data_IF_563962954061
#
_entry.id   IF_563962954061
#
_cell.length_a   1.000
_cell.length_b   1.000
_cell.length_c   1.000
_cell.angle_alpha   90.00
_cell.angle_beta   90.00
_cell.angle_gamma   90.00
#
_symmetry.space_group_name_H-M   'P 1'
#
loop_
_entity.id
_entity.type
_entity.pdbx_description
1 polymer ?
#
# COMPACT_ATOMS: atom_id res chain seq x y z
N UNK A 1 28.60 37.62 19.38
CA UNK A 1 27.65 36.92 18.11
C UNK A 1 26.64 36.33 18.31
N UNK A 2 25.45 36.71 17.77
CA UNK A 2 23.81 36.38 17.89
C UNK A 2 23.57 35.59 17.15
N UNK A 3 23.60 34.33 16.98
CA UNK A 3 22.87 33.42 16.54
C UNK A 3 21.13 33.46 16.10
N UNK A 4 20.93 33.56 15.15
CA UNK A 4 19.43 34.10 15.35
C UNK A 4 18.75 32.95 14.49
N UNK A 5 17.71 32.08 14.90
CA UNK A 5 16.93 30.70 14.95
C UNK A 5 15.91 30.88 14.39
N UNK A 6 16.34 30.75 12.56
CA UNK A 6 15.25 30.76 11.47
C UNK A 6 14.00 29.83 11.69
N UNK A 7 12.67 30.44 12.31
CA UNK A 7 12.08 29.14 12.48
C UNK A 7 12.00 28.95 11.06
N UNK A 8 11.34 27.45 10.70
CA UNK A 8 10.72 26.76 9.98
C UNK A 8 9.25 27.09 10.40
N UNK A 9 8.65 27.92 9.40
CA UNK A 9 7.04 27.60 9.46
C UNK A 9 6.65 26.96 7.88
N UNK A 10 6.24 25.62 8.75
CA UNK A 10 6.04 24.65 7.54
C UNK A 10 4.29 25.77 7.47
N UNK A 11 3.62 25.61 6.17
CA UNK A 11 2.35 26.56 5.30
C UNK A 11 1.75 24.64 5.72
N UNK A 12 0.39 25.33 6.47
CA UNK A 12 -0.35 24.39 7.47
C UNK A 12 -1.88 24.63 5.84
N UNK A 13 -1.71 25.54 5.32
CA UNK A 13 -2.98 25.85 4.33
C UNK A 13 -3.82 24.45 3.66
N UNK A 14 -2.92 23.05 3.43
CA UNK A 14 -4.20 22.35 2.36
C UNK A 14 -5.08 21.89 3.34
N UNK A 15 -5.36 22.21 4.85
CA UNK A 15 -6.38 21.25 5.29
C UNK A 15 -7.78 22.29 5.27
N UNK A 16 -7.68 23.34 5.00
CA UNK A 16 -8.74 24.68 4.76
C UNK A 16 -9.58 24.31 3.61
N UNK A 17 -8.89 24.08 2.71
CA UNK A 17 -9.97 23.28 1.77
C UNK A 17 -10.26 22.33 1.55
N UNK A 18 -10.21 21.04 2.89
CA UNK A 18 -11.05 20.03 3.44
C UNK A 18 -11.90 20.10 4.00
N UNK A 19 -11.57 21.49 4.88
CA UNK A 19 -13.03 21.27 6.23
C UNK A 19 -14.34 22.18 5.47
N UNK A 20 -14.02 23.04 4.43
CA UNK A 20 -14.53 23.70 3.67
C UNK A 20 -15.94 22.50 2.38
N UNK A 21 -14.53 22.21 1.86
CA UNK A 21 -15.55 21.19 0.61
C UNK A 21 -15.82 19.73 0.86
N UNK A 22 -15.05 19.48 2.12
CA UNK A 22 -14.87 17.47 2.51
C UNK A 22 -16.78 17.52 2.57
N UNK A 23 -17.16 17.97 3.80
CA UNK A 23 -18.37 17.93 4.50
C UNK A 23 -19.66 17.77 3.18
N UNK A 24 -19.54 18.57 2.26
CA UNK A 24 -21.04 19.01 1.56
C UNK A 24 -21.06 18.03 0.29
N UNK A 25 -19.44 17.05 -0.13
CA UNK A 25 -18.98 16.25 -0.95
C UNK A 25 -19.91 15.08 -0.98
N UNK A 26 -19.41 14.75 0.95
CA UNK A 26 -19.05 13.30 1.62
C UNK A 26 -21.00 13.08 1.81
N UNK A 27 -21.84 13.99 2.00
CA UNK A 27 -23.12 14.09 2.25
C UNK A 27 -23.56 13.87 0.47
N UNK A 28 -23.77 14.62 -0.37
CA UNK A 28 -24.24 14.10 -2.13
C UNK A 28 -23.52 12.94 -2.19
N UNK A 29 -22.59 12.39 -2.26
CA UNK A 29 -22.47 10.98 -2.10
C UNK A 29 -23.11 10.32 -1.73
N UNK A 30 -22.87 10.14 0.03
CA UNK A 30 -23.86 8.96 1.14
C UNK A 30 -24.97 8.98 0.94
N UNK A 31 -25.67 10.22 0.68
CA UNK A 31 -26.96 9.80 0.80
C UNK A 31 -28.00 9.40 -0.23
N UNK A 32 -27.25 9.33 -1.21
CA UNK A 32 -28.40 8.76 -2.22
C UNK A 32 -27.42 7.40 -2.34
N UNK A 33 -26.02 6.78 -2.01
CA UNK A 33 -25.87 5.63 -1.83
C UNK A 33 -26.74 5.04 -1.05
N UNK A 34 -26.41 5.51 0.03
CA UNK A 34 -27.34 4.36 1.47
C UNK A 34 -28.78 4.40 0.82
N UNK A 35 -29.65 5.30 0.65
CA UNK A 35 -30.69 5.06 -0.23
C UNK A 35 -31.55 4.27 -0.91
N UNK A 36 -30.27 4.26 -2.10
CA UNK A 36 -30.28 3.12 -2.85
C UNK A 36 -29.98 1.67 -2.12
N UNK A 37 -28.74 1.70 -1.46
CA UNK A 37 -28.61 0.32 -0.53
C UNK A 37 -29.35 -0.34 0.32
N UNK A 38 -30.55 0.65 0.75
CA UNK A 38 -31.87 0.17 1.69
C UNK A 38 -32.72 -0.16 0.68
N UNK A 39 -33.06 0.72 -0.66
CA UNK A 39 -34.02 0.05 -1.43
C UNK A 39 -33.94 -1.06 -2.19
N UNK A 40 -32.57 -1.38 -2.34
CA UNK A 40 -31.88 -2.55 -2.95
C UNK A 40 -32.26 -3.99 -2.33
N UNK A 41 -32.68 -3.93 -0.75
CA UNK A 41 -33.26 -4.53 -0.24
C UNK A 41 -31.81 -6.67 -0.23
N UNK A 42 -30.69 -6.02 0.68
CA UNK A 42 -30.25 -6.86 1.16
C UNK A 42 -30.32 -8.26 2.21
N UNK A 43 -29.86 -9.86 1.23
CA UNK A 43 -31.06 -11.07 1.52
C UNK A 43 -30.74 -11.03 3.00
N UNK A 44 -29.61 -10.50 4.00
CA UNK A 44 -28.93 -11.15 5.05
C UNK A 44 -28.40 -9.59 6.01
N UNK A 45 -27.97 -9.50 7.04
CA UNK A 45 -27.71 -8.31 7.36
C UNK A 45 -25.76 -8.22 7.04
N UNK A 46 -25.09 -8.74 6.74
CA UNK A 46 -23.82 -9.26 6.36
C UNK A 46 -23.58 -8.18 5.06
N UNK A 47 -24.30 -8.98 3.98
CA UNK A 47 -24.87 -8.10 2.94
C UNK A 47 -24.98 -6.72 3.15
N UNK A 48 -25.44 -6.18 3.84
CA UNK A 48 -26.27 -4.91 4.01
C UNK A 48 -24.49 -4.18 4.77
N UNK A 49 -24.46 -4.64 5.38
CA UNK A 49 -22.93 -3.99 6.59
C UNK A 49 -21.54 -4.00 5.45
N UNK A 50 -21.62 -4.86 4.34
CA UNK A 50 -20.38 -4.80 3.85
C UNK A 50 -21.14 -3.79 2.56
N UNK A 51 -22.27 -3.61 1.93
CA UNK A 51 -22.71 -2.86 1.21
C UNK A 51 -22.91 -1.11 1.69
N UNK A 52 -23.51 -1.00 2.70
CA UNK A 52 -22.60 0.48 3.50
C UNK A 52 -21.56 0.79 3.70
N UNK A 53 -20.85 -0.49 4.05
CA UNK A 53 -19.16 0.19 4.51
C UNK A 53 -18.81 0.58 3.13
N UNK A 54 -18.93 -0.43 2.09
CA UNK A 54 -18.43 -0.23 0.26
C UNK A 54 -19.04 1.44 0.08
N UNK A 55 -19.90 1.76 0.16
CA UNK A 55 -20.06 3.43 -0.29
C UNK A 55 -20.28 4.46 0.57
N UNK A 56 -19.68 4.00 1.90
CA UNK A 56 -18.79 4.50 2.94
C UNK A 56 -18.02 5.05 2.50
N UNK A 57 -16.53 4.14 2.14
CA UNK A 57 -15.70 4.37 1.95
C UNK A 57 -15.17 5.17 0.05
N UNK A 58 -16.49 4.34 -0.55
CA UNK A 58 -16.20 5.35 -2.09
C UNK A 58 -17.10 6.52 -1.44
N UNK A 59 -17.40 7.00 -0.73
CA UNK A 59 -18.03 8.60 -0.35
C UNK A 59 -16.84 9.05 0.24
N UNK A 60 -15.52 8.65 0.69
CA UNK A 60 -14.45 9.03 1.81
C UNK A 60 -13.82 9.37 0.20
N UNK A 61 -13.62 8.06 -0.42
CA UNK A 61 -12.53 8.40 -1.53
C UNK A 61 -12.85 9.57 -2.57
N UNK A 62 -13.82 9.66 -2.91
CA UNK A 62 -14.72 10.30 -3.85
C UNK A 62 -14.34 11.86 -3.09
N UNK A 63 -15.32 12.36 -2.14
CA UNK A 63 -15.34 13.45 -1.11
C UNK A 63 -13.55 13.82 -1.06
N UNK A 64 -12.61 12.99 -1.03
CA UNK A 64 -11.17 13.56 -0.66
C UNK A 64 -10.21 13.62 -2.06
N UNK A 65 -11.16 14.63 -2.94
CA UNK A 65 -10.47 14.60 -3.96
C UNK A 65 -9.36 15.37 -4.13
N UNK A 66 -7.82 14.77 -4.89
CA UNK A 66 -6.77 15.45 -5.02
C UNK A 66 -5.77 14.67 -4.36
N UNK A 67 -5.98 13.78 -3.25
CA UNK A 67 -4.99 13.46 -2.55
C UNK A 67 -4.38 11.70 -3.48
N UNK A 68 -3.71 11.47 -3.08
CA UNK A 68 -3.09 9.79 -3.45
C UNK A 68 -3.58 8.47 -2.64
N UNK A 69 -4.28 9.19 -1.23
CA UNK A 69 -4.63 8.05 -0.78
C UNK A 69 -6.06 7.45 -1.28
N UNK A 70 -6.86 8.95 -1.53
CA UNK A 70 -7.71 9.10 -2.11
C UNK A 70 -8.54 8.45 -3.15
N UNK A 71 -7.53 8.57 -4.16
CA UNK A 71 -7.22 7.83 -5.81
C UNK A 71 -6.92 6.45 -5.51
N UNK A 72 -5.94 6.08 -4.59
CA UNK A 72 -6.09 4.30 -4.79
C UNK A 72 -6.81 3.73 -3.68
N UNK A 73 -7.68 4.17 -3.12
CA UNK A 73 -8.96 4.01 -2.08
C UNK A 73 -9.85 3.59 -3.14
N UNK A 74 -10.29 4.74 -3.71
CA UNK A 74 -11.22 4.70 -4.95
C UNK A 74 -10.74 2.97 -6.07
N UNK A 75 -9.86 3.04 -6.51
CA UNK A 75 -9.02 2.14 -7.45
C UNK A 75 -9.04 0.86 -6.79
N UNK A 76 -8.69 0.70 -5.17
CA UNK A 76 -8.96 -0.87 -4.62
C UNK A 76 -10.64 -1.20 -4.07
N UNK A 77 -11.60 -0.12 -4.98
CA UNK A 77 -13.00 -0.40 -4.06
C UNK A 77 -13.42 -0.83 -5.85
N UNK A 78 -13.00 -0.05 -6.51
CA UNK A 78 -13.25 -0.82 -8.34
C UNK A 78 -12.54 -2.21 -8.06
N UNK A 79 -11.54 -2.47 -8.18
CA UNK A 79 -11.37 -3.50 -8.05
C UNK A 79 -12.08 -4.87 -7.54
N UNK A 80 -12.15 -4.52 -6.03
CA UNK A 80 -13.20 -5.58 -5.63
C UNK A 80 -14.54 -5.64 -6.09
N UNK A 81 -15.08 -4.38 -6.62
CA UNK A 81 -16.79 -4.52 -6.96
C UNK A 81 -16.29 -5.55 -8.70
N UNK A 82 -14.91 -5.08 -9.08
CA UNK A 82 -15.06 -6.03 -10.64
C UNK A 82 -14.79 -7.62 -10.28
N UNK A 83 -13.75 -7.82 -9.19
CA UNK A 83 -13.83 -9.35 -8.72
C UNK A 83 -14.99 -9.79 -8.44
N UNK A 84 -15.98 -9.63 -7.49
CA UNK A 84 -16.85 -9.82 -7.08
C UNK A 84 -18.04 -10.68 -8.20
N UNK A 85 -17.98 -9.38 -10.00
CA UNK A 85 -19.06 -10.14 -10.64
C UNK A 85 -17.95 -10.89 -11.62
N UNK A 86 -16.81 -11.47 -11.40
CA UNK A 86 -16.57 -12.10 -12.59
C UNK A 86 -16.66 -13.62 -12.16
N UNK A 87 -17.47 -13.57 -10.92
CA UNK A 87 -18.04 -15.04 -10.97
C UNK A 87 -19.19 -16.10 -11.65
N UNK A 88 -18.66 -15.89 -12.99
CA UNK A 88 -19.21 -17.39 -14.08
C UNK A 88 -18.24 -17.71 -14.55
N UNK A 89 -18.63 -18.81 -14.84
CA UNK A 89 -17.07 -19.49 -15.57
C UNK A 89 -17.13 -19.36 -17.17
N UNK A 90 -16.59 -18.89 -17.71
CA UNK A 90 -16.08 -19.96 -18.85
C UNK A 90 -14.65 -20.33 -18.99
N UNK A 91 -13.90 -21.08 -19.28
CA UNK A 91 -12.94 -21.67 -19.84
C UNK A 91 -12.07 -20.79 -20.60
N UNK A 92 -10.87 -20.74 -20.19
CA UNK A 92 -9.88 -20.03 -20.93
C UNK A 92 -8.40 -19.56 -20.26
N UNK A 93 -7.82 -20.58 -20.91
CA UNK A 93 -6.05 -20.43 -20.07
C UNK A 93 -5.55 -18.88 -20.61
N UNK A 94 -5.23 -18.70 -19.29
CA UNK A 94 -3.35 -17.93 -19.47
C UNK A 94 -2.82 -18.40 -18.35
N UNK A 95 -2.06 -18.98 -17.51
CA UNK A 95 -0.52 -18.07 -17.06
C UNK A 95 -0.64 -17.51 -15.89
N UNK A 96 -0.94 -17.83 -14.29
CA UNK A 96 -0.01 -17.54 -13.27
C UNK A 96 1.62 -17.83 -13.50
N UNK A 97 2.15 -16.66 -13.46
CA UNK A 97 3.56 -17.11 -13.75
C UNK A 97 4.00 -16.96 -11.44
N UNK A 98 3.92 -18.47 -10.94
CA UNK A 98 4.29 -18.59 -9.35
C UNK A 98 6.06 -18.69 -9.88
N UNK A 99 7.03 -17.88 -9.05
CA UNK A 99 8.41 -18.30 -9.03
C UNK A 99 8.69 -19.61 -7.95
N UNK A 100 8.72 -20.58 -8.79
CA UNK A 100 9.78 -21.54 -7.95
C UNK A 100 9.93 -21.54 -6.87
N UNK A 101 9.62 -23.01 -6.26
CA UNK A 101 10.28 -23.97 -4.89
C UNK A 101 11.08 -24.88 -5.20
N UNK A 102 12.19 -24.74 -4.54
CA UNK A 102 13.50 -26.18 -4.64
C UNK A 102 12.61 -27.31 -4.39
N UNK A 103 12.97 -28.53 -5.55
CA UNK A 103 13.38 -29.73 -4.99
C UNK A 103 14.73 -30.36 -5.63
N UNK A 104 15.27 -31.22 -5.34
CA UNK A 104 16.39 -32.16 -5.35
C UNK A 104 15.93 -33.64 -5.73
N UNK A 105 16.86 -34.01 -6.80
CA UNK A 105 17.34 -35.45 -6.92
C UNK A 105 17.83 -35.04 -8.50
N UNK A 106 19.16 -35.44 -8.85
CA UNK A 106 19.82 -36.41 -8.77
C UNK A 106 19.53 -37.62 -9.93
N UNK A 107 20.39 -37.74 -11.40
CA UNK A 107 21.18 -39.04 -11.39
C UNK A 107 22.08 -38.61 -12.59
N UNK A 108 23.35 -39.84 -12.45
CA UNK A 108 24.31 -40.20 -13.60
C UNK A 108 25.14 -39.29 -14.56
N UNK A 109 25.89 -40.19 -14.80
CA UNK A 109 27.28 -39.88 -15.21
C UNK A 109 27.90 -41.40 -15.46
N UNK A 110 28.92 -41.51 -16.22
CA UNK A 110 29.83 -40.79 -17.32
C UNK A 110 29.47 -41.60 -18.99
N UNK A 111 30.66 -41.88 -19.74
CA UNK A 111 32.01 -41.88 -19.61
C UNK A 111 33.03 -40.88 -20.38
N UNK A 112 34.37 -41.24 -20.36
CA UNK A 112 35.26 -40.81 -20.44
C UNK A 112 36.23 -41.81 -21.91
N UNK A 113 37.18 -41.40 -22.58
CA UNK A 113 38.50 -40.40 -22.81
C UNK A 113 38.88 -39.58 -23.18
N UNK A 114 39.92 -38.88 -23.70
CA UNK A 114 41.68 -38.90 -24.06
C UNK A 114 42.42 -37.81 -23.56
N UNK A 115 43.49 -37.85 -23.69
CA UNK A 115 44.78 -37.11 -22.91
C UNK A 115 45.59 -36.03 -23.41
N UNK A 116 46.31 -35.64 -22.43
CA UNK A 116 47.61 -34.83 -22.36
C UNK A 116 48.23 -33.82 -23.14
N UNK A 117 49.29 -33.24 -22.32
CA UNK A 117 50.09 -33.40 -21.97
C UNK A 117 50.41 -32.34 -20.74
N UNK A 118 51.64 -33.06 -20.08
CA UNK A 118 51.78 -31.75 -18.75
C UNK A 118 52.93 -30.50 -19.13
N UNK A 119 53.24 -29.13 -18.51
CA UNK A 119 54.34 -28.92 -18.50
C UNK A 119 54.16 -28.66 -16.63
N UNK A 120 55.37 -27.83 -16.44
CA UNK A 120 56.04 -27.85 -14.76
C UNK A 120 55.38 -26.63 -14.18
N UNK A 121 55.91 -26.66 -13.08
CA UNK A 121 55.69 -25.33 -11.70
C UNK A 121 56.73 -24.36 -11.67
N UNK A 122 55.96 -23.12 -11.44
CA UNK A 122 56.47 -21.95 -10.62
C UNK A 122 55.82 -21.25 -9.91
N UNK A 123 56.13 -20.26 -8.76
CA UNK A 123 56.01 -19.94 -8.20
C UNK A 123 54.51 -18.45 -8.51
N UNK A 124 52.97 -18.85 -7.91
CA UNK A 124 51.77 -17.92 -8.67
C UNK A 124 51.93 -17.09 -7.04
N UNK A 125 52.31 -16.09 -7.21
CA UNK A 125 52.48 -14.55 -6.50
C UNK A 125 50.86 -14.02 -6.38
N UNK A 126 50.22 -14.44 -4.88
CA UNK A 126 49.23 -14.19 -4.88
C UNK A 126 48.50 -12.93 -4.84
N UNK A 127 47.77 -12.91 -5.68
CA UNK A 127 47.05 -11.69 -5.46
C UNK A 127 46.00 -10.98 -4.72
N UNK A 128 46.84 -10.31 -3.96
CA UNK A 128 45.72 -9.73 -2.28
C UNK A 128 45.10 -9.19 -2.81
N UNK A 129 43.68 -10.22 -2.57
CA UNK A 129 41.96 -9.72 -2.66
C UNK A 129 41.40 -9.19 -1.29
N UNK A 130 41.80 -7.85 -1.89
CA UNK A 130 41.51 -6.47 -1.11
C UNK A 130 39.54 -7.36 -0.59
N UNK A 131 39.39 -8.01 0.20
CA UNK A 131 38.09 -7.85 0.60
C UNK A 131 37.68 -6.59 1.16
N UNK A 132 37.00 -5.78 0.01
CA UNK A 132 35.83 -4.91 -0.49
C UNK A 132 34.65 -5.37 0.83
N UNK A 133 34.77 -5.33 2.31
CA UNK A 133 33.90 -6.04 3.61
C UNK A 133 32.35 -5.34 2.80
N UNK A 134 31.61 -5.97 2.55
CA UNK A 134 30.50 -5.55 2.19
C UNK A 134 29.96 -5.68 3.73
N UNK A 135 29.92 -3.81 3.67
CA UNK A 135 29.22 -3.31 5.37
C UNK A 135 27.74 -3.51 5.21
N UNK A 136 26.95 -4.68 5.47
CA UNK A 136 26.30 -5.45 5.56
C UNK A 136 25.64 -4.27 7.04
N UNK A 137 25.44 -3.34 6.92
CA UNK A 137 25.56 -2.76 8.13
C UNK A 137 24.22 -3.09 9.37
N UNK A 138 25.13 -3.80 10.42
CA UNK A 138 23.67 -4.42 11.14
C UNK A 138 22.96 -3.00 11.87
N UNK A 139 21.62 -2.90 10.96
CA UNK A 139 20.67 -1.91 11.22
C UNK A 139 20.53 -1.45 13.08
N UNK A 140 20.53 -0.19 13.21
CA UNK A 140 20.75 0.12 14.88
C UNK A 140 19.23 -0.22 15.34
N UNK A 141 19.14 -0.46 16.51
CA UNK A 141 17.51 -1.16 17.11
C UNK A 141 16.58 0.06 16.75
N UNK A 142 17.22 1.37 16.52
CA UNK A 142 15.94 2.25 16.04
C UNK A 142 15.77 2.68 14.73
N UNK A 143 16.21 1.96 13.65
CA UNK A 143 16.75 1.88 12.34
C UNK A 143 15.58 0.46 11.80
N UNK A 144 15.56 -0.36 12.87
CA UNK A 144 14.89 -1.92 12.95
C UNK A 144 13.23 -1.46 13.06
N UNK A 145 13.14 -0.24 14.32
CA UNK A 145 12.07 0.21 15.08
C UNK A 145 11.08 1.46 13.91
N UNK A 146 11.84 2.08 13.45
CA UNK A 146 11.59 2.89 12.37
C UNK A 146 10.70 2.34 11.19
N UNK A 147 11.63 1.35 10.60
CA UNK A 147 11.39 0.24 9.47
C UNK A 147 9.92 -0.34 9.48
N UNK A 148 10.35 -0.91 11.03
CA UNK A 148 8.76 -1.66 11.60
C UNK A 148 7.25 -0.50 11.70
N UNK A 149 7.53 0.31 12.23
CA UNK A 149 6.86 1.56 12.06
C UNK A 149 6.05 1.90 10.95
N UNK A 150 6.90 2.34 10.11
CA UNK A 150 7.18 2.45 8.44
C UNK A 150 6.10 1.37 7.99
N UNK A 151 6.43 0.21 7.90
CA UNK A 151 5.66 -0.77 6.84
C UNK A 151 4.00 -1.10 7.86
N UNK A 152 3.75 -0.57 9.19
CA UNK A 152 2.66 -0.47 9.25
C UNK A 152 1.89 0.57 8.79
N UNK A 153 2.84 1.74 8.73
CA UNK A 153 1.75 2.99 8.46
C UNK A 153 1.37 2.78 6.95
N UNK A 154 2.40 1.92 5.91
CA UNK A 154 2.06 1.69 4.66
C UNK A 154 1.07 0.75 4.05
N UNK A 155 0.39 0.17 5.62
CA UNK A 155 -0.75 -1.00 5.65
C UNK A 155 -2.02 0.05 6.30
N UNK A 156 -1.72 0.62 6.54
CA UNK A 156 -2.85 1.78 7.51
C UNK A 156 -3.33 2.93 6.17
N UNK A 157 -2.78 3.42 5.66
CA UNK A 157 -3.28 4.23 4.23
C UNK A 157 -3.21 3.64 2.75
N UNK A 158 -4.48 3.35 2.33
CA UNK A 158 -4.71 3.42 1.15
C UNK A 158 -3.74 3.42 0.31
N UNK A 159 -3.21 2.37 -0.35
CA UNK A 159 -2.11 3.22 -1.31
C UNK A 159 -0.74 3.02 -0.59
N UNK A 160 -0.38 2.58 0.34
CA UNK A 160 0.60 3.58 1.16
C UNK A 160 1.49 2.45 1.20
N UNK A 161 1.40 1.04 0.61
CA UNK A 161 2.85 0.64 -0.33
C UNK A 161 2.99 0.81 -1.54
N UNK A 162 2.47 1.61 -2.15
CA UNK A 162 3.22 2.54 -3.89
C UNK A 162 3.69 4.06 -3.52
N UNK A 163 3.34 4.57 -2.70
CA UNK A 163 4.09 5.49 -1.68
C UNK A 163 5.71 5.70 -1.78
N UNK A 164 5.77 6.40 -2.09
CA UNK A 164 7.43 6.83 -1.70
C UNK A 164 7.79 7.42 0.40
N UNK A 165 8.54 7.65 0.80
CA UNK A 165 8.14 7.90 2.38
C UNK A 165 8.05 9.34 3.00
N UNK A 166 8.35 10.22 1.73
CA UNK A 166 7.78 12.05 1.75
C UNK A 166 6.59 11.89 1.61
N UNK A 167 6.20 11.22 0.24
CA UNK A 167 4.95 11.12 0.09
C UNK A 167 3.71 10.38 1.17
N UNK A 168 4.11 9.11 1.60
CA UNK A 168 3.82 8.71 2.74
C UNK A 168 3.07 9.78 4.13
N UNK A 169 4.00 10.01 4.08
CA UNK A 169 3.85 11.41 5.64
C UNK A 169 3.35 12.65 5.07
N UNK A 170 3.43 12.88 3.63
CA UNK A 170 2.76 13.85 3.75
C UNK A 170 0.92 13.63 3.42
N UNK A 171 0.72 12.45 2.96
CA UNK A 171 -0.39 11.87 2.86
C UNK A 171 -1.68 11.70 4.14
N UNK A 172 -0.42 10.97 5.33
CA UNK A 172 -1.11 10.66 6.52
C UNK A 172 -2.12 11.62 7.29
N UNK A 173 -1.25 13.56 6.98
CA UNK A 173 -2.42 14.09 7.71
C UNK A 173 -3.92 14.36 6.82
N UNK A 174 -3.50 14.52 5.47
CA UNK A 174 -4.85 14.37 5.12
C UNK A 174 -6.15 13.77 5.22
N UNK A 175 -5.25 11.89 5.45
CA UNK A 175 -6.53 11.87 5.57
C UNK A 175 -6.70 10.77 7.02
N UNK A 176 -5.83 11.06 8.22
CA UNK A 176 -6.73 11.63 9.57
C UNK A 176 -7.69 12.80 9.39
N UNK A 177 -7.65 13.86 8.57
CA UNK A 177 -8.73 15.03 8.73
C UNK A 177 -9.66 14.46 7.76
N UNK A 178 -9.56 13.85 6.74
CA UNK A 178 -11.14 13.24 6.25
C UNK A 178 -11.96 12.10 6.99
N UNK A 179 -11.17 10.85 7.67
CA UNK A 179 -11.43 10.65 8.58
C UNK A 179 -12.25 11.15 9.90
N UNK A 180 -11.30 11.89 10.54
CA UNK A 180 -12.72 12.81 11.57
C UNK A 180 -13.25 13.74 10.71
N UNK A 181 -13.22 14.04 9.76
CA UNK A 181 -14.50 14.72 9.07
C UNK A 181 -15.62 13.79 8.76
N UNK A 182 -15.77 12.13 8.37
CA UNK A 182 -16.10 11.28 8.22
C UNK A 182 -17.31 10.98 9.09
N UNK A 183 -16.45 10.38 10.10
CA UNK A 183 -17.22 10.16 11.62
C UNK A 183 -17.51 11.40 12.22
N UNK A 184 -17.31 12.73 12.38
CA UNK A 184 -18.08 13.89 13.23
C UNK A 184 -19.81 13.65 12.02
N UNK A 185 -19.32 13.79 10.19
CA UNK A 185 -20.70 13.72 10.19
C UNK A 185 -21.48 12.28 10.13
N UNK A 186 -21.27 11.03 10.07
CA UNK A 186 -21.85 10.27 10.45
C UNK A 186 -22.25 10.03 12.13
N UNK A 187 -22.19 10.72 12.94
CA UNK A 187 -22.41 11.28 14.17
C UNK A 187 -24.00 12.05 13.73
N UNK A 188 -23.38 13.10 13.53
CA UNK A 188 -24.14 14.04 13.03
C UNK A 188 -25.77 14.02 12.51
N UNK A 189 -25.62 12.71 11.82
CA UNK A 189 -26.83 11.69 10.99
C UNK A 189 -27.30 10.79 11.69
N UNK A 190 -26.84 10.52 12.86
CA UNK A 190 -27.66 9.76 13.77
C UNK A 190 -28.01 10.15 15.61
N UNK A 191 -27.12 11.41 15.35
CA UNK A 191 -27.83 12.21 16.81
C UNK A 191 -28.77 13.21 16.53
N UNK A 192 -29.48 13.20 14.90
CA UNK A 192 -30.82 14.09 15.14
C UNK A 192 -31.84 13.47 15.83
N UNK A 193 -32.94 14.17 16.42
CA UNK A 193 -33.75 13.94 17.34
C UNK A 193 -34.95 13.61 16.42
#
# INVERSE_FOLDING_TARGET
MQRSKRRRIYSLEPNATIYTGFPHKYVSHLLPALTKAISCGGKNDADIENMVSFEVDMALALSATGFKWSRALKRELEQRMNSNQLHQPPTGRSSIVRMSKHQMLDHLLPPLPVPRPLVDLTHKSRPKRTWKRRSYGTKTRGEKEFSYRMRILRGILPGGNEMDLCELLSQVESYVVCLQLQVTILRSLVETP
#
